data_IF_314297746372
#
_entry.id   IF_314297746372
#
_cell.length_a   1.000
_cell.length_b   1.000
_cell.length_c   1.000
_cell.angle_alpha   90.00
_cell.angle_beta   90.00
_cell.angle_gamma   90.00
#
_symmetry.space_group_name_H-M   'P 1'
#
loop_
_entity.id
_entity.type
_entity.pdbx_description
1 polymer ?
#
# COMPACT_ATOMS: atom_id res chain seq x y z
N UNK A 1 -47.83 5.31 33.03
CA UNK A 1 -46.65 4.08 33.03
C UNK A 1 -46.55 3.75 31.11
N UNK A 2 -45.19 3.80 31.31
CA UNK A 2 -44.83 3.60 29.53
C UNK A 2 -44.34 2.02 29.71
N UNK A 3 -44.92 1.08 28.96
CA UNK A 3 -45.01 -0.58 28.32
C UNK A 3 -44.22 -0.24 27.32
N UNK A 4 -42.83 -0.68 27.25
CA UNK A 4 -41.85 -0.83 26.22
C UNK A 4 -41.88 -2.47 26.09
N UNK A 5 -42.24 -3.50 24.92
CA UNK A 5 -41.78 -4.26 24.30
C UNK A 5 -40.63 -3.92 23.41
N UNK A 6 -39.56 -4.71 23.43
CA UNK A 6 -38.15 -5.05 23.28
C UNK A 6 -37.47 -6.03 22.33
N UNK A 7 -37.91 -6.56 21.28
CA UNK A 7 -37.52 -7.19 20.36
C UNK A 7 -35.88 -7.50 20.13
N UNK A 8 -35.46 -8.61 20.83
CA UNK A 8 -33.92 -8.84 20.61
C UNK A 8 -33.92 -10.10 19.86
N UNK A 9 -32.76 -9.86 18.34
CA UNK A 9 -32.17 -10.95 17.36
C UNK A 9 -31.11 -11.72 18.05
N UNK A 10 -31.21 -13.01 17.51
CA UNK A 10 -29.60 -13.17 17.57
C UNK A 10 -29.37 -13.79 16.45
N UNK A 11 -28.74 -13.17 15.57
CA UNK A 11 -28.19 -13.19 14.26
C UNK A 11 -27.03 -13.82 13.91
N UNK A 12 -26.31 -14.99 14.82
CA UNK A 12 -24.97 -15.40 14.69
C UNK A 12 -25.02 -17.00 15.48
N UNK A 13 -24.03 -17.64 15.53
CA UNK A 13 -24.27 -19.26 16.19
C UNK A 13 -24.18 -18.94 18.05
N UNK A 14 -23.21 -17.83 18.31
CA UNK A 14 -23.12 -17.62 19.23
C UNK A 14 -24.61 -18.07 20.37
N UNK A 15 -24.44 -18.46 21.60
CA UNK A 15 -25.18 -18.38 22.52
C UNK A 15 -25.15 -18.36 23.71
N UNK A 16 -25.36 -16.88 24.20
CA UNK A 16 -24.48 -16.02 26.18
C UNK A 16 -26.11 -15.12 25.87
N UNK A 17 -26.19 -15.39 27.38
CA UNK A 17 -26.99 -14.30 27.71
C UNK A 17 -26.34 -12.70 27.84
N UNK A 18 -27.29 -11.86 27.34
CA UNK A 18 -26.64 -10.57 27.01
C UNK A 18 -28.05 -9.64 28.10
N UNK A 19 -27.49 -8.59 28.64
CA UNK A 19 -28.24 -7.70 29.08
C UNK A 19 -28.82 -7.01 28.40
N UNK A 20 -29.40 -5.98 28.50
CA UNK A 20 -30.87 -5.11 27.94
C UNK A 20 -30.60 -4.33 28.55
N UNK A 21 -30.52 -3.08 28.41
CA UNK A 21 -30.86 -1.87 29.17
C UNK A 21 -31.75 -1.02 28.23
N UNK A 22 -32.89 -0.42 28.79
CA UNK A 22 -33.64 0.96 28.69
C UNK A 22 -33.27 2.03 29.33
N UNK A 23 -32.91 3.27 28.45
CA UNK A 23 -33.09 5.00 29.10
C UNK A 23 -33.99 5.30 28.97
N UNK A 24 -34.84 6.11 29.57
CA UNK A 24 -36.02 7.17 29.52
C UNK A 24 -35.99 8.37 29.37
N UNK A 25 -36.53 9.05 28.91
CA UNK A 25 -36.37 10.60 28.37
C UNK A 25 -35.97 11.46 29.95
N UNK A 26 -36.14 10.73 31.43
CA UNK A 26 -35.38 11.52 32.54
C UNK A 26 -34.45 11.02 33.13
N UNK A 27 -33.71 10.22 32.01
CA UNK A 27 -32.32 9.32 32.36
C UNK A 27 -32.43 8.35 33.16
N UNK A 28 -33.85 7.66 33.89
CA UNK A 28 -33.52 6.61 34.40
C UNK A 28 -33.22 5.27 33.32
N UNK A 29 -32.77 4.94 34.30
CA UNK A 29 -32.04 3.03 33.08
C UNK A 29 -33.05 2.13 34.17
N UNK A 30 -32.84 1.12 33.45
CA UNK A 30 -33.81 0.20 33.79
C UNK A 30 -33.15 -1.23 32.75
N UNK A 31 -32.90 -2.63 33.69
CA UNK A 31 -32.05 -2.82 33.03
C UNK A 31 -32.69 -4.78 33.26
N UNK A 32 -32.68 -5.60 31.84
CA UNK A 32 -33.15 -6.65 32.07
C UNK A 32 -32.06 -8.03 31.32
N UNK A 33 -32.26 -9.27 31.47
CA UNK A 33 -31.02 -9.94 31.25
C UNK A 33 -31.95 -10.95 30.09
N UNK A 34 -31.36 -10.84 28.92
CA UNK A 34 -32.23 -11.97 27.73
C UNK A 34 -30.84 -13.28 28.20
N UNK A 35 -31.88 -14.80 28.41
CA UNK A 35 -30.92 -15.75 28.43
C UNK A 35 -30.06 -15.85 26.67
N UNK A 36 -30.49 -15.74 25.67
CA UNK A 36 -29.94 -15.98 24.24
C UNK A 36 -29.72 -17.33 23.67
N UNK A 37 -30.70 -17.89 24.64
CA UNK A 37 -30.64 -19.31 23.88
C UNK A 37 -31.42 -19.58 22.56
N UNK A 38 -32.65 -18.92 22.53
CA UNK A 38 -33.31 -18.80 20.90
C UNK A 38 -32.54 -17.59 20.09
N UNK A 39 -33.34 -17.42 18.75
CA UNK A 39 -33.18 -17.07 17.88
C UNK A 39 -33.73 -15.73 18.06
N UNK A 40 -34.87 -15.37 19.19
CA UNK A 40 -35.53 -14.40 19.37
C UNK A 40 -36.28 -14.32 20.62
N UNK A 41 -36.03 -13.06 21.29
CA UNK A 41 -36.62 -13.06 22.54
C UNK A 41 -37.20 -11.81 22.52
N UNK A 42 -38.25 -11.50 23.21
CA UNK A 42 -38.97 -10.09 23.50
C UNK A 42 -38.78 -10.20 25.14
N UNK A 43 -38.31 -8.85 25.40
CA UNK A 43 -38.37 -8.20 27.25
C UNK A 43 -39.47 -7.01 27.22
N UNK A 44 -40.02 -7.21 28.33
CA UNK A 44 -41.10 -5.89 28.30
C UNK A 44 -40.90 -5.14 29.71
N UNK A 45 -40.40 -3.91 29.21
CA UNK A 45 -40.24 -2.49 30.24
C UNK A 45 -40.95 -1.87 30.97
N UNK A 46 -41.32 -1.79 32.27
CA UNK A 46 -42.02 -0.72 32.69
C UNK A 46 -41.37 0.65 32.84
N UNK A 47 -41.77 1.42 33.12
CA UNK A 47 -41.06 2.63 32.98
C UNK A 47 -42.14 3.87 33.27
N UNK A 48 -41.84 4.37 34.16
CA UNK A 48 -42.48 6.03 34.36
C UNK A 48 -42.41 7.01 33.62
N UNK A 49 -41.38 7.57 33.02
CA UNK A 49 -40.77 8.10 31.97
C UNK A 49 -40.65 7.50 30.45
N UNK A 50 -40.83 8.41 29.56
CA UNK A 50 -41.05 7.58 28.37
C UNK A 50 -39.62 7.23 27.65
N UNK A 51 -39.51 5.90 27.44
CA UNK A 51 -38.64 5.31 26.54
C UNK A 51 -37.60 6.00 25.66
N UNK A 52 -36.21 6.33 25.84
CA UNK A 52 -35.76 7.29 24.88
C UNK A 52 -34.50 6.59 24.01
N UNK A 53 -34.05 5.51 24.51
CA UNK A 53 -33.33 4.63 24.00
C UNK A 53 -33.11 3.11 24.67
N UNK A 54 -32.99 2.27 23.86
CA UNK A 54 -32.42 0.44 24.43
C UNK A 54 -31.32 0.42 23.37
N UNK A 55 -30.28 -0.20 24.71
CA UNK A 55 -29.13 -0.99 24.51
C UNK A 55 -28.69 -2.38 25.07
N UNK A 56 -28.01 -3.17 24.09
CA UNK A 56 -27.85 -4.32 24.15
C UNK A 56 -25.88 -4.32 24.74
N UNK A 57 -25.80 -5.12 25.61
CA UNK A 57 -24.62 -5.79 26.48
C UNK A 57 -23.53 -3.82 26.62
N UNK A 58 -24.96 -3.31 27.44
CA UNK A 58 -24.39 -1.55 27.82
C UNK A 58 -22.86 -2.11 28.39
N UNK A 59 -22.06 -2.97 29.19
CA UNK A 59 -21.07 -2.98 29.67
C UNK A 59 -20.10 -3.96 29.09
N UNK A 60 -19.89 -4.32 27.69
CA UNK A 60 -19.82 -5.42 26.81
C UNK A 60 -18.79 -6.21 27.12
N UNK A 61 -19.85 -7.05 27.98
CA UNK A 61 -19.68 -8.43 28.72
C UNK A 61 -19.65 -9.87 27.92
N UNK A 62 -20.41 -9.55 26.14
CA UNK A 62 -20.36 -10.64 25.99
C UNK A 62 -19.16 -10.58 24.36
N UNK A 63 -19.06 -11.77 23.78
CA UNK A 63 -17.65 -11.51 22.62
C UNK A 63 -18.53 -11.35 21.65
N UNK A 64 -19.26 -10.18 21.66
CA UNK A 64 -19.72 -9.60 20.01
C UNK A 64 -18.66 -8.75 19.57
N UNK A 65 -18.36 -9.30 18.02
CA UNK A 65 -17.70 -8.37 17.10
C UNK A 65 -18.13 -7.06 16.90
N UNK A 66 -19.91 -6.86 16.58
CA UNK A 66 -20.55 -6.05 15.65
C UNK A 66 -21.36 -5.66 17.10
N UNK A 67 -20.81 -4.84 17.23
CA UNK A 67 -21.64 -3.39 18.80
C UNK A 67 -22.07 -2.35 18.46
N UNK A 68 -22.19 -2.22 16.82
CA UNK A 68 -22.75 -1.26 16.52
C UNK A 68 -24.17 -1.15 16.25
N UNK A 69 -24.97 -2.60 15.95
CA UNK A 69 -26.32 -3.00 16.16
C UNK A 69 -26.61 -2.82 17.53
N UNK A 70 -25.59 -2.98 18.90
CA UNK A 70 -26.12 -2.75 20.22
C UNK A 70 -26.73 -1.25 20.82
N UNK A 71 -27.03 -0.79 19.96
CA UNK A 71 -27.85 1.07 20.38
C UNK A 71 -27.64 1.58 19.03
N UNK A 72 -27.63 2.91 19.73
CA UNK A 72 -27.87 3.79 18.49
C UNK A 72 -26.26 4.36 17.99
N UNK A 73 -27.00 4.62 16.86
CA UNK A 73 -25.28 4.37 16.18
C UNK A 73 -24.86 5.90 16.48
N UNK A 74 -23.14 5.25 16.64
CA UNK A 74 -22.69 6.75 17.03
C UNK A 74 -21.54 7.17 15.93
N UNK A 75 -21.31 8.11 15.61
CA UNK A 75 -20.43 8.83 14.49
C UNK A 75 -19.18 9.66 15.55
N UNK A 76 -18.00 9.46 15.17
CA UNK A 76 -17.03 10.50 15.95
C UNK A 76 -16.18 11.05 14.97
N UNK A 77 -16.20 12.50 14.76
CA UNK A 77 -14.92 13.08 13.96
C UNK A 77 -13.98 13.39 14.17
N UNK A 78 -12.63 12.66 14.01
CA UNK A 78 -11.34 12.87 14.39
C UNK A 78 -9.86 13.63 13.03
N UNK A 79 -9.01 13.85 13.64
CA UNK A 79 -8.26 14.33 12.88
C UNK A 79 -7.29 13.11 12.69
N UNK A 80 -7.21 12.67 11.35
CA UNK A 80 -6.19 11.47 11.02
C UNK A 80 -5.06 11.69 11.25
N UNK A 81 -4.53 11.76 12.30
CA UNK A 81 -3.20 11.69 12.80
C UNK A 81 -2.04 10.34 12.68
N UNK A 82 -0.94 10.63 11.77
CA UNK A 82 -0.56 9.11 11.43
C UNK A 82 -0.63 8.29 12.55
N UNK A 83 -0.63 6.87 12.64
CA UNK A 83 -0.89 5.32 13.42
C UNK A 83 -1.86 6.08 14.71
N UNK A 84 -2.77 6.98 14.30
CA UNK A 84 -4.12 6.34 14.82
C UNK A 84 -4.55 5.27 15.12
N UNK A 85 -4.32 4.86 16.17
CA UNK A 85 -4.75 3.26 16.62
C UNK A 85 -6.18 3.29 17.71
N UNK A 86 -7.50 4.26 16.86
CA UNK A 86 -8.25 4.47 17.21
C UNK A 86 -9.33 3.76 16.69
N UNK A 87 -10.04 2.40 16.73
CA UNK A 87 -11.07 1.52 16.05
C UNK A 87 -12.24 0.89 17.17
N UNK A 88 -12.90 2.07 17.63
CA UNK A 88 -14.15 1.93 18.32
C UNK A 88 -14.81 0.57 18.26
N UNK A 89 -15.36 -0.25 18.78
CA UNK A 89 -16.47 -1.82 18.16
C UNK A 89 -17.70 -1.33 17.95
N UNK A 90 -18.26 0.00 18.48
CA UNK A 90 -19.20 0.92 18.84
C UNK A 90 -19.46 2.34 17.97
N UNK A 91 -18.76 2.31 17.15
CA UNK A 91 -18.35 3.67 16.51
C UNK A 91 -18.13 3.53 15.09
N UNK A 92 -18.53 4.64 14.37
CA UNK A 92 -18.37 4.93 12.89
C UNK A 92 -17.24 6.22 12.73
N UNK A 93 -16.66 5.95 12.51
CA UNK A 93 -15.03 6.81 13.22
C UNK A 93 -15.23 7.32 11.37
N UNK A 94 -15.01 9.18 11.54
CA UNK A 94 -14.64 9.63 10.17
C UNK A 94 -13.63 10.66 10.76
N UNK A 95 -12.57 10.24 9.84
CA UNK A 95 -11.22 10.82 10.10
C UNK A 95 -11.33 11.71 8.96
N UNK A 96 -10.22 13.11 9.06
CA UNK A 96 -9.76 13.79 8.11
C UNK A 96 -8.28 14.57 8.51
N UNK A 97 -7.59 14.84 7.03
CA UNK A 97 -5.93 15.26 7.26
C UNK A 97 -6.27 15.85 5.78
N UNK A 98 -5.41 17.24 5.95
CA UNK A 98 -5.03 17.63 4.75
C UNK A 98 -3.71 17.13 4.82
N UNK A 99 -3.13 17.46 3.32
CA UNK A 99 -1.76 16.95 2.54
C UNK A 99 -1.87 17.72 1.42
N UNK A 100 -0.59 18.39 1.37
CA UNK A 100 0.01 18.66 -0.17
C UNK A 100 1.34 18.21 -0.28
N UNK A 101 1.84 18.82 -1.31
CA UNK A 101 3.44 18.53 -2.21
C UNK A 101 3.84 18.87 -3.05
N UNK A 102 4.52 19.36 -3.37
CA UNK A 102 5.48 19.79 -4.68
C UNK A 102 5.56 19.01 -6.24
N UNK A 103 5.42 19.65 -7.31
CA UNK A 103 5.47 18.95 -8.35
C UNK A 103 5.66 20.59 -9.31
N UNK A 104 6.75 20.17 -10.46
CA UNK A 104 7.26 20.57 -11.59
C UNK A 104 6.12 21.48 -12.34
N UNK A 105 5.28 21.11 -12.69
CA UNK A 105 3.61 21.34 -12.82
C UNK A 105 2.74 22.74 -12.80
N UNK A 106 2.65 22.25 -11.28
CA UNK A 106 1.99 22.78 -10.72
C UNK A 106 2.81 23.68 -9.39
N UNK A 107 3.77 23.75 -9.14
CA UNK A 107 4.62 23.78 -8.02
C UNK A 107 4.07 23.53 -6.41
N UNK A 108 3.37 24.16 -6.05
CA UNK A 108 2.20 23.36 -4.70
C UNK A 108 0.65 22.89 -5.22
N UNK A 109 0.92 21.67 -4.87
CA UNK A 109 -0.47 20.81 -4.36
C UNK A 109 -1.26 20.73 -3.14
N UNK A 110 -2.47 21.04 -3.15
CA UNK A 110 -3.08 20.98 -1.77
C UNK A 110 -3.95 20.72 -1.68
N UNK A 111 -4.64 20.13 -0.52
CA UNK A 111 -5.99 19.17 -0.03
C UNK A 111 -5.95 18.41 0.99
N UNK A 112 -7.25 17.63 0.70
CA UNK A 112 -6.89 16.58 1.78
C UNK A 112 -7.93 15.63 1.76
N UNK A 113 -8.07 14.60 2.50
CA UNK A 113 -9.00 13.74 2.65
C UNK A 113 -9.25 13.55 3.83
N UNK A 114 -11.28 12.69 3.58
CA UNK A 114 -11.54 12.12 4.47
C UNK A 114 -11.85 10.87 4.33
N UNK A 115 -11.63 9.85 5.47
CA UNK A 115 -12.24 8.59 5.34
C UNK A 115 -12.87 8.03 6.93
N UNK A 116 -13.71 7.12 6.05
CA UNK A 116 -14.70 6.82 6.92
C UNK A 116 -14.25 5.31 7.50
N UNK A 117 -14.60 4.80 8.31
CA UNK A 117 -14.21 3.23 9.02
C UNK A 117 -14.85 2.97 10.25
N UNK A 118 -15.60 1.80 9.84
CA UNK A 118 -16.12 0.66 10.92
C UNK A 118 -15.99 -0.45 11.16
N UNK A 119 -14.75 -0.46 12.16
CA UNK A 119 -13.25 -1.68 12.85
C UNK A 119 -13.07 -1.94 11.34
N UNK A 120 -12.62 -2.95 11.24
CA UNK A 120 -12.02 -4.16 9.85
C UNK A 120 -13.06 -3.94 8.89
N UNK A 121 -14.66 -3.43 8.79
CA UNK A 121 -15.52 -4.05 7.66
C UNK A 121 -15.63 -3.13 6.73
N UNK A 122 -16.12 -2.18 7.10
CA UNK A 122 -16.21 -1.00 6.20
C UNK A 122 -15.37 -0.13 6.18
N UNK A 123 -14.85 0.54 4.68
CA UNK A 123 -13.81 1.26 4.79
C UNK A 123 -13.88 2.52 3.55
N UNK A 124 -14.55 4.31 3.79
CA UNK A 124 -14.67 4.63 2.34
C UNK A 124 -13.56 5.62 2.38
N UNK A 125 -13.13 6.34 1.91
CA UNK A 125 -11.90 8.12 1.43
C UNK A 125 -12.58 8.53 0.22
N UNK A 126 -12.47 9.68 0.49
CA UNK A 126 -12.72 10.57 -0.57
C UNK A 126 -11.66 11.98 -0.31
N UNK A 127 -10.76 12.14 -1.50
CA UNK A 127 -9.53 13.00 -1.34
C UNK A 127 -9.92 14.02 -2.08
N UNK A 128 -9.42 15.36 -2.45
CA UNK A 128 -9.28 16.26 -3.33
C UNK A 128 -8.24 17.23 -2.74
N UNK A 129 -7.87 17.15 -4.31
CA UNK A 129 -6.20 17.77 -4.41
C UNK A 129 -6.08 18.87 -5.45
N UNK A 130 -5.82 20.08 -5.30
CA UNK A 130 -5.99 21.16 -6.16
C UNK A 130 -4.73 21.58 -6.75
N UNK A 131 -3.99 21.73 -8.09
CA UNK A 131 -2.73 22.00 -7.89
C UNK A 131 -3.13 23.50 -8.54
N UNK A 132 -2.04 24.74 -7.56
CA UNK A 132 -2.09 26.13 -7.66
C UNK A 132 -1.74 26.50 -9.40
N UNK A 133 -0.92 25.99 -9.82
CA UNK A 133 -0.58 26.44 -11.01
C UNK A 133 -1.33 26.14 -12.17
N UNK A 134 -1.80 24.53 -12.55
CA UNK A 134 -2.46 23.87 -13.37
C UNK A 134 -4.02 23.90 -13.14
N UNK A 135 -4.51 24.69 -12.14
CA UNK A 135 -5.54 24.97 -11.60
C UNK A 135 -6.27 23.66 -11.92
N UNK A 136 -5.89 22.27 -11.83
CA UNK A 136 -6.28 21.12 -11.81
C UNK A 136 -6.69 20.89 -10.56
N UNK A 137 -8.03 20.33 -10.54
CA UNK A 137 -8.97 19.21 -9.49
C UNK A 137 -8.41 17.90 -9.45
N UNK A 138 -8.02 17.06 -8.43
CA UNK A 138 -7.71 16.01 -8.38
C UNK A 138 -8.70 15.63 -7.36
N UNK A 139 -8.98 13.56 -7.68
CA UNK A 139 -9.94 13.75 -7.12
C UNK A 139 -9.72 12.08 -7.08
N UNK A 140 -10.06 11.42 -5.20
CA UNK A 140 -9.58 10.54 -5.18
C UNK A 140 -10.73 9.56 -4.60
N UNK A 141 -12.05 8.64 -4.87
CA UNK A 141 -12.33 7.51 -3.98
C UNK A 141 -12.35 5.98 -3.72
N UNK A 142 -12.15 5.72 -2.71
CA UNK A 142 -11.91 4.36 -2.59
C UNK A 142 -12.90 4.01 -1.57
N UNK A 143 -13.48 2.80 -1.58
CA UNK A 143 -14.11 1.69 -1.14
C UNK A 143 -14.05 0.58 -0.74
N UNK A 144 -14.14 -0.53 0.44
CA UNK A 144 -14.06 -1.39 0.73
C UNK A 144 -14.94 -2.07 1.90
N UNK A 145 -15.29 -2.95 1.54
CA UNK A 145 -16.56 -4.05 2.07
C UNK A 145 -16.44 -5.00 2.18
N UNK A 146 -16.36 -6.33 3.21
CA UNK A 146 -16.28 -7.30 3.66
C UNK A 146 -17.98 -7.88 2.51
N UNK A 147 -17.63 -9.18 1.95
CA UNK A 147 -18.52 -9.62 1.46
C UNK A 147 -18.55 -11.38 1.85
N UNK A 148 -19.51 -11.20 3.09
CA UNK A 148 -19.88 -12.41 3.58
C UNK A 148 -20.28 -13.51 3.16
N UNK A 149 -21.17 -13.19 1.81
CA UNK A 149 -21.64 -14.06 1.25
C UNK A 149 -20.73 -14.92 0.80
N UNK A 150 -19.54 -14.54 0.13
CA UNK A 150 -18.22 -15.22 -0.43
C UNK A 150 -17.81 -15.77 0.67
N UNK A 151 -17.52 -15.49 1.76
CA UNK A 151 -16.78 -16.35 3.03
C UNK A 151 -16.35 -15.17 3.88
N UNK A 152 -16.22 -15.47 4.92
CA UNK A 152 -15.88 -14.31 6.39
C UNK A 152 -14.42 -13.45 6.05
N UNK A 153 -13.71 -13.64 5.46
CA UNK A 153 -12.37 -13.51 4.75
C UNK A 153 -12.47 -12.44 3.58
N UNK A 154 -13.51 -12.59 2.81
CA UNK A 154 -13.77 -12.13 1.28
C UNK A 154 -13.78 -10.81 1.65
N UNK A 155 -13.42 -9.72 1.03
CA UNK A 155 -13.54 -8.17 0.46
C UNK A 155 -13.43 -7.38 -1.04
N UNK A 156 -14.91 -7.46 -0.94
CA UNK A 156 -14.54 -6.16 -2.23
C UNK A 156 -13.87 -4.94 -1.90
N UNK A 157 -13.26 -4.10 -3.16
CA UNK A 157 -12.54 -2.74 -2.82
C UNK A 157 -12.57 -2.34 -4.35
N UNK A 158 -13.16 -1.05 -4.33
CA UNK A 158 -13.62 -0.03 -5.76
C UNK A 158 -12.44 1.03 -5.12
N UNK A 159 -11.80 1.48 -6.32
CA UNK A 159 -10.91 2.78 -6.45
C UNK A 159 -11.48 3.55 -7.88
N UNK A 160 -11.71 4.63 -8.03
CA UNK A 160 -11.56 6.02 -8.77
C UNK A 160 -10.65 7.21 -8.52
N UNK A 161 -9.83 7.07 -9.63
CA UNK A 161 -9.07 8.56 -9.19
C UNK A 161 -8.79 9.15 -10.41
N UNK A 162 -8.66 10.51 -10.47
CA UNK A 162 -7.74 11.43 -11.51
C UNK A 162 -7.00 12.04 -10.16
N UNK A 163 -5.81 11.73 -10.37
CA UNK A 163 -4.33 12.18 -10.01
C UNK A 163 -3.20 12.95 -10.97
N UNK A 164 -2.72 14.09 -11.12
CA UNK A 164 -1.48 14.60 -12.07
C UNK A 164 -1.85 13.94 -13.13
N UNK A 165 -3.03 13.90 -14.06
CA UNK A 165 -2.59 13.70 -15.43
C UNK A 165 -3.29 12.15 -15.88
N UNK A 166 -3.76 11.22 -14.70
CA UNK A 166 -4.25 10.12 -14.58
C UNK A 166 -5.30 9.86 -14.51
N UNK A 167 -6.34 8.99 -15.35
CA UNK A 167 -7.40 8.51 -14.41
C UNK A 167 -7.01 7.17 -14.07
N UNK A 168 -7.50 6.52 -13.37
CA UNK A 168 -7.53 5.48 -12.87
C UNK A 168 -9.03 4.72 -12.40
N UNK A 169 -9.29 3.88 -12.15
CA UNK A 169 -10.44 2.84 -11.91
C UNK A 169 -9.97 1.35 -11.54
N UNK A 170 -10.20 1.09 -10.36
CA UNK A 170 -9.63 -0.34 -9.76
C UNK A 170 -10.87 -0.89 -9.04
N UNK A 171 -11.19 -2.22 -9.37
CA UNK A 171 -12.40 -3.11 -8.63
C UNK A 171 -11.73 -4.30 -8.37
N UNK A 172 -11.78 -5.18 -7.44
CA UNK A 172 -10.97 -6.39 -6.79
C UNK A 172 -11.53 -7.09 -5.38
N UNK A 173 -11.84 -8.02 -5.74
CA UNK A 173 -12.37 -8.75 -4.98
C UNK A 173 -11.03 -9.77 -3.71
N UNK A 174 -10.40 -9.22 -2.87
CA UNK A 174 -9.77 -9.93 -1.99
C UNK A 174 -10.20 -11.18 -0.88
N UNK A 175 -9.59 -12.38 -1.59
CA UNK A 175 -9.95 -13.64 -0.84
C UNK A 175 -9.08 -13.91 0.26
N UNK A 176 -8.76 -14.49 1.20
CA UNK A 176 -7.74 -14.63 2.40
C UNK A 176 -8.26 -16.05 3.39
N UNK A 177 -7.61 -16.83 2.59
CA UNK A 177 -7.58 -18.23 3.57
C UNK A 177 -6.30 -18.90 3.89
N UNK A 178 -6.80 -19.56 5.48
CA UNK A 178 -5.38 -20.22 6.25
C UNK A 178 -5.80 -21.44 7.18
N UNK A 179 -5.50 -22.43 7.45
CA UNK A 179 -6.09 -23.09 8.68
C UNK A 179 -6.08 -22.63 9.58
N UNK A 180 -5.27 -21.56 10.09
CA UNK A 180 -5.62 -20.45 11.31
C UNK A 180 -5.49 -19.41 10.52
N UNK A 181 -6.72 -18.72 12.02
CA UNK A 181 -7.11 -17.02 11.69
C UNK A 181 -5.91 -16.06 11.91
N UNK A 182 -4.90 -16.72 12.95
CA UNK A 182 -3.73 -15.30 13.18
C UNK A 182 -2.15 -15.94 12.94
N UNK A 183 -1.97 -17.31 12.52
CA UNK A 183 -1.03 -18.04 12.40
C UNK A 183 -0.64 -18.31 11.37
N UNK A 184 0.16 -17.68 10.34
CA UNK A 184 0.50 -18.15 8.97
C UNK A 184 0.90 -19.84 8.28
N UNK A 185 0.93 -20.17 7.64
CA UNK A 185 0.69 -19.58 6.31
C UNK A 185 -0.68 -18.52 6.43
N UNK A 186 -0.66 -17.55 5.34
CA UNK A 186 -1.73 -16.72 4.67
C UNK A 186 -1.80 -16.68 3.60
N UNK A 187 -3.04 -17.18 3.06
CA UNK A 187 -3.23 -16.93 1.40
C UNK A 187 -3.72 -15.90 1.30
N UNK A 188 -3.70 -15.25 -0.03
CA UNK A 188 -4.43 -14.28 -0.68
C UNK A 188 -4.61 -14.78 -1.59
N UNK A 189 -5.40 -14.28 -2.34
CA UNK A 189 -6.05 -13.71 -3.63
C UNK A 189 -6.92 -12.46 -4.25
N UNK A 190 -6.44 -11.79 -5.33
CA UNK A 190 -7.30 -10.81 -5.65
C UNK A 190 -7.16 -11.16 -6.76
N UNK A 191 -8.62 -10.67 -7.41
CA UNK A 191 -9.36 -11.03 -8.79
C UNK A 191 -9.43 -10.01 -9.07
N UNK A 192 -9.33 -8.38 -10.39
CA UNK A 192 -9.65 -7.67 -10.06
C UNK A 192 -9.35 -7.29 -11.85
N UNK A 193 -10.26 -6.12 -11.96
CA UNK A 193 -10.20 -5.49 -13.16
C UNK A 193 -9.61 -4.12 -12.83
N UNK A 194 -8.20 -3.50 -14.07
CA UNK A 194 -7.94 -1.91 -13.56
C UNK A 194 -8.44 -1.37 -14.81
N UNK A 195 -8.96 0.07 -14.77
CA UNK A 195 -8.79 0.86 -16.19
C UNK A 195 -7.83 1.99 -15.75
N UNK A 196 -7.12 2.36 -16.64
CA UNK A 196 -5.98 3.34 -16.72
C UNK A 196 -5.57 4.34 -17.91
N UNK A 197 -5.73 5.22 -18.31
CA UNK A 197 -5.51 6.28 -19.36
C UNK A 197 -4.38 7.80 -18.68
N UNK A 198 -3.78 8.11 -19.29
CA UNK A 198 -2.81 9.09 -19.38
C UNK A 198 -4.50 10.32 -20.38
N UNK A 199 -5.06 11.45 -19.22
CA UNK A 199 -5.61 12.45 -19.68
C UNK A 199 -4.95 13.39 -21.07
N UNK A 200 -5.14 13.39 -22.11
CA UNK A 200 -4.64 14.58 -22.95
C UNK A 200 -4.83 15.79 -22.63
N UNK A 201 -3.59 16.38 -23.24
CA UNK A 201 -4.23 18.12 -22.69
C UNK A 201 -2.91 18.30 -21.52
N UNK A 202 -3.71 19.09 -20.51
CA UNK A 202 -2.39 19.22 -19.36
C UNK A 202 -1.98 18.08 -18.50
N UNK A 203 -2.23 16.66 -19.08
CA UNK A 203 -2.08 15.54 -18.10
C UNK A 203 -0.32 15.18 -18.55
N UNK A 204 -0.24 15.74 -19.65
CA UNK A 204 0.93 15.32 -20.42
C UNK A 204 2.19 16.13 -19.77
N UNK A 205 2.21 17.36 -19.60
CA UNK A 205 2.93 17.62 -18.83
C UNK A 205 3.60 17.04 -17.29
N UNK A 206 2.78 15.89 -16.45
CA UNK A 206 2.96 15.36 -15.18
C UNK A 206 3.66 14.03 -15.63
N UNK A 207 3.67 13.49 -17.03
CA UNK A 207 4.70 12.41 -17.40
C UNK A 207 5.91 12.29 -18.09
N UNK A 208 6.34 13.24 -17.97
CA UNK A 208 7.78 13.83 -18.55
C UNK A 208 8.59 13.74 -17.72
N UNK A 209 9.85 13.22 -17.63
CA UNK A 209 10.74 13.19 -16.32
C UNK A 209 12.06 13.67 -17.49
N UNK A 210 12.88 14.51 -16.49
CA UNK A 210 14.03 14.92 -17.06
C UNK A 210 15.36 13.71 -16.73
N UNK A 211 16.81 13.51 -17.81
CA UNK A 211 17.13 12.20 -17.64
C UNK A 211 18.65 13.04 -17.66
N UNK A 212 18.77 14.44 -18.50
CA UNK A 212 20.00 15.37 -18.52
C UNK A 212 19.39 16.40 -18.76
N UNK A 213 19.34 17.65 -17.32
CA UNK A 213 19.49 18.57 -17.25
C UNK A 213 20.35 19.82 -18.23
N UNK A 214 21.40 19.30 -18.13
CA UNK A 214 22.84 19.66 -19.15
C UNK A 214 22.42 19.36 -20.63
N UNK A 215 21.77 18.55 -21.22
CA UNK A 215 21.48 18.49 -22.72
C UNK A 215 19.90 18.58 -23.17
N UNK A 216 19.29 19.00 -22.19
CA UNK A 216 17.59 19.10 -21.92
C UNK A 216 17.29 17.72 -22.73
N UNK A 217 17.64 16.73 -22.21
CA UNK A 217 16.69 15.63 -22.55
C UNK A 217 15.54 14.88 -21.57
N UNK A 218 14.48 15.04 -22.21
CA UNK A 218 13.19 14.50 -21.09
C UNK A 218 12.60 13.44 -22.09
N UNK A 219 12.08 12.35 -21.41
CA UNK A 219 11.50 11.43 -21.50
C UNK A 219 10.22 10.89 -21.34
N UNK A 220 9.20 10.64 -21.75
CA UNK A 220 7.92 9.80 -21.02
C UNK A 220 8.30 9.02 -20.87
N UNK A 221 7.25 9.24 -19.67
CA UNK A 221 6.90 7.21 -18.33
C UNK A 221 6.14 7.20 -19.12
N UNK A 222 4.68 7.76 -19.68
CA UNK A 222 3.23 7.26 -19.69
C UNK A 222 2.96 7.51 -21.39
N UNK A 223 2.48 6.56 -21.94
CA UNK A 223 2.07 6.21 -23.01
C UNK A 223 0.57 6.67 -22.97
N UNK A 224 0.10 7.51 -24.22
CA UNK A 224 -1.49 7.68 -24.42
C UNK A 224 -2.21 6.45 -25.18
N UNK A 225 -3.21 6.63 -24.37
CA UNK A 225 -4.20 5.17 -24.67
C UNK A 225 -4.83 4.49 -23.58
N UNK A 226 -5.69 3.97 -23.94
CA UNK A 226 -6.68 3.65 -22.77
C UNK A 226 -6.16 1.95 -22.60
N UNK A 227 -5.77 1.67 -20.99
CA UNK A 227 -5.54 0.39 -20.33
C UNK A 227 -6.66 -0.23 -19.82
N UNK A 228 -7.15 -1.42 -20.29
CA UNK A 228 -8.02 -2.22 -19.39
C UNK A 228 -7.99 -3.12 -19.52
N UNK A 229 -6.94 -3.62 -18.06
CA UNK A 229 -6.30 -4.62 -17.66
C UNK A 229 -7.20 -6.16 -16.25
N UNK A 230 -7.19 -7.04 -16.64
CA UNK A 230 -7.61 -7.75 -16.02
C UNK A 230 -6.68 -8.78 -15.31
N UNK A 231 -6.90 -8.74 -14.07
CA UNK A 231 -5.26 -9.20 -12.98
C UNK A 231 -5.80 -10.46 -12.00
N UNK A 232 -5.13 -11.30 -12.05
CA UNK A 232 -4.82 -12.06 -11.06
C UNK A 232 -3.74 -12.33 -10.03
N UNK A 233 -4.11 -12.17 -8.62
CA UNK A 233 -2.50 -12.42 -7.98
C UNK A 233 -3.30 -13.45 -6.84
N UNK A 234 -1.88 -14.36 -6.32
CA UNK A 234 -1.65 -15.14 -5.21
C UNK A 234 -0.48 -14.82 -4.27
N UNK A 235 -1.03 -14.19 -3.32
CA UNK A 235 0.27 -13.90 -2.19
C UNK A 235 0.33 -15.20 -1.28
N UNK A 236 1.32 -15.63 -1.25
CA UNK A 236 1.64 -16.79 0.42
C UNK A 236 2.53 -15.94 1.31
N UNK A 237 1.88 -15.61 2.81
CA UNK A 237 2.63 -15.38 3.44
C UNK A 237 3.23 -16.20 4.53
N UNK A 238 4.34 -16.83 4.78
CA UNK A 238 5.13 -18.47 5.58
C UNK A 238 5.92 -17.77 6.26
N UNK A 239 6.32 -18.17 7.39
CA UNK A 239 6.95 -17.73 8.78
C UNK A 239 7.56 -19.40 9.37
N UNK A 240 8.96 -19.24 9.62
CA UNK A 240 9.25 -20.63 10.59
C UNK A 240 9.55 -19.47 11.82
N UNK A 241 10.04 -20.40 12.89
CA UNK A 241 10.52 -19.71 13.72
C UNK A 241 11.65 -18.66 13.84
N UNK A 242 12.89 -18.55 13.06
CA UNK A 242 13.43 -18.13 12.62
C UNK A 242 13.63 -17.25 11.10
N UNK A 243 13.10 -17.51 10.21
CA UNK A 243 12.35 -17.18 8.97
C UNK A 243 11.54 -16.39 8.66
N UNK A 244 11.27 -15.91 7.70
CA UNK A 244 10.24 -15.20 7.29
C UNK A 244 10.29 -15.45 5.22
N UNK A 245 9.06 -15.77 4.83
CA UNK A 245 9.31 -15.59 3.23
C UNK A 245 7.90 -15.12 2.64
N UNK A 246 8.14 -14.30 2.00
CA UNK A 246 6.29 -13.68 1.09
C UNK A 246 6.85 -14.48 -0.56
N UNK A 247 5.66 -14.88 -1.07
CA UNK A 247 5.86 -15.27 -2.72
C UNK A 247 5.08 -14.45 -3.12
N UNK A 248 4.44 -14.00 -4.13
CA UNK A 248 3.71 -12.69 -4.47
C UNK A 248 3.45 -13.67 -6.22
N UNK A 249 2.65 -14.04 -6.99
CA UNK A 249 2.75 -14.58 -8.02
C UNK A 249 1.93 -13.54 -8.80
N UNK A 250 1.97 -13.34 -10.20
CA UNK A 250 0.79 -12.27 -10.58
C UNK A 250 0.62 -12.80 -12.10
N UNK A 251 -0.47 -12.83 -12.92
CA UNK A 251 -0.75 -12.68 -14.30
C UNK A 251 -1.41 -10.92 -14.77
N UNK A 252 -1.62 -10.73 -15.69
CA UNK A 252 -1.97 -9.31 -16.13
C UNK A 252 -2.44 -9.96 -17.62
N UNK A 253 -3.91 -9.49 -18.03
CA UNK A 253 -4.51 -9.13 -19.35
C UNK A 253 -4.69 -8.45 -19.66
N UNK A 254 -4.04 -8.05 -20.93
CA UNK A 254 -4.92 -6.84 -21.46
C UNK A 254 -5.21 -6.69 -23.02
N UNK A 255 -6.65 -6.39 -23.30
CA UNK A 255 -7.50 -6.68 -24.50
C UNK A 255 -7.65 -5.86 -25.34
N UNK A 256 -7.77 -5.45 -26.71
CA UNK A 256 -7.99 -4.17 -27.53
C UNK A 256 -9.91 -4.84 -27.54
N UNK A 257 -10.30 -6.12 -27.32
CA UNK A 257 -11.95 -6.22 -27.02
C UNK A 257 -12.96 -6.25 -25.88
N UNK A 258 -11.73 -5.48 -24.74
CA UNK A 258 -12.37 -5.02 -23.74
C UNK A 258 -12.23 -3.12 -23.82
N UNK A 259 -12.01 -2.94 -25.21
CA UNK A 259 -11.79 -1.14 -25.58
C UNK A 259 -10.09 -0.98 -25.16
N UNK A 260 -9.68 -1.68 -24.79
CA UNK A 260 -7.90 -1.21 -24.44
C UNK A 260 -7.43 -0.77 -26.05
N UNK A 261 -6.54 0.53 -25.85
CA UNK A 261 -5.47 0.72 -26.98
C UNK A 261 -4.27 -0.76 -27.21
N UNK A 262 -4.41 -1.23 -25.96
CA UNK A 262 -3.14 -1.81 -25.96
C UNK A 262 -3.45 -3.19 -26.07
N UNK A 263 -2.84 -4.08 -26.31
CA UNK A 263 -3.06 -5.74 -26.45
C UNK A 263 -1.76 -6.79 -25.83
N UNK A 264 -1.40 -7.35 -24.04
CA UNK A 264 -0.51 -7.95 -23.79
C UNK A 264 -0.94 -8.62 -22.70
N UNK A 265 0.22 -9.47 -22.64
CA UNK A 265 -0.16 -10.92 -21.17
C UNK A 265 0.92 -10.68 -20.48
N UNK A 266 1.09 -10.70 -18.97
CA UNK A 266 1.97 -10.73 -17.84
C UNK A 266 2.13 -11.75 -17.16
N UNK A 267 3.17 -12.58 -16.77
CA UNK A 267 3.58 -13.51 -15.78
C UNK A 267 4.55 -12.97 -15.04
N UNK A 268 4.48 -13.14 -13.62
CA UNK A 268 5.11 -12.36 -12.82
C UNK A 268 5.27 -13.32 -11.74
N UNK A 269 6.47 -13.46 -11.32
CA UNK A 269 6.69 -13.57 -9.76
C UNK A 269 7.65 -12.63 -9.30
N UNK A 270 6.91 -12.84 -7.42
CA UNK A 270 8.31 -12.43 -6.54
C UNK A 270 8.18 -13.01 -5.46
N UNK A 271 9.66 -13.73 -4.91
CA UNK A 271 9.52 -14.10 -3.46
C UNK A 271 10.78 -13.31 -2.79
N UNK A 272 10.43 -13.02 -1.80
CA UNK A 272 11.34 -12.40 -0.41
C UNK A 272 11.70 -12.92 0.13
N UNK A 273 12.62 -13.23 0.60
CA UNK A 273 13.01 -14.38 1.53
C UNK A 273 14.17 -13.44 2.45
N UNK A 274 14.39 -13.76 4.57
CA UNK A 274 14.86 -13.53 5.36
C UNK A 274 15.22 -14.45 6.30
N UNK A 275 16.18 -14.09 6.58
CA UNK A 275 16.52 -15.10 7.95
C UNK A 275 18.09 -14.39 8.69
N UNK A 276 18.14 -14.36 10.17
CA UNK A 276 17.03 -14.51 11.05
C UNK A 276 15.70 -13.89 10.52
N UNK A 277 14.80 -13.55 11.05
CA UNK A 277 13.40 -12.81 10.91
C UNK A 277 13.86 -11.23 11.50
N UNK A 278 14.90 -11.53 12.34
CA UNK A 278 15.42 -9.97 12.63
C UNK A 278 16.28 -9.08 11.81
N UNK A 279 16.50 -7.90 12.10
CA UNK A 279 16.56 -6.86 11.03
C UNK A 279 18.43 -6.94 10.81
N UNK A 280 18.70 -7.64 10.77
CA UNK A 280 20.05 -8.05 10.34
C UNK A 280 20.07 -10.15 9.93
N UNK A 281 21.20 -10.22 9.44
CA UNK A 281 21.32 -11.20 8.36
C UNK A 281 21.00 -11.54 6.98
N UNK A 282 20.86 -12.44 6.22
CA UNK A 282 20.93 -12.87 4.80
C UNK A 282 19.15 -12.36 4.54
N UNK A 283 19.24 -11.53 3.31
CA UNK A 283 18.07 -11.06 2.60
C UNK A 283 18.54 -11.19 1.03
N UNK A 284 17.29 -11.49 0.53
CA UNK A 284 17.25 -12.55 -0.78
C UNK A 284 15.71 -11.72 -1.41
N UNK A 285 15.95 -11.70 -2.53
CA UNK A 285 15.02 -11.49 -3.20
C UNK A 285 14.69 -12.13 -4.76
N UNK A 286 13.81 -12.74 -4.79
CA UNK A 286 13.77 -12.88 -6.63
C UNK A 286 12.62 -12.68 -7.09
N UNK A 287 13.10 -12.30 -8.54
CA UNK A 287 11.84 -11.58 -9.07
C UNK A 287 11.98 -12.21 -10.61
N UNK A 288 11.19 -12.52 -11.57
CA UNK A 288 10.78 -12.49 -12.74
C UNK A 288 9.07 -12.33 -13.11
N UNK A 289 9.92 -11.53 -14.28
CA UNK A 289 8.49 -11.35 -15.03
C UNK A 289 8.63 -11.22 -16.81
N UNK A 290 7.61 -11.83 -17.18
CA UNK A 290 7.51 -11.72 -19.02
C UNK A 290 6.47 -11.15 -19.53
N UNK A 291 6.40 -10.45 -20.47
CA UNK A 291 5.24 -9.60 -21.81
C UNK A 291 5.00 -10.33 -22.58
N UNK A 292 3.61 -10.89 -22.88
CA UNK A 292 3.74 -11.26 -23.87
C UNK A 292 3.19 -10.70 -24.92
N UNK A 293 3.17 -10.41 -26.44
CA UNK A 293 3.19 -9.13 -26.93
C UNK A 293 3.82 -7.83 -26.93
N UNK A 294 4.90 -8.04 -26.51
CA UNK A 294 5.61 -6.92 -25.55
C UNK A 294 5.83 -6.12 -26.41
N UNK A 295 5.90 -5.37 -27.53
CA UNK A 295 6.16 -4.58 -28.30
C UNK A 295 4.90 -3.79 -28.42
N UNK A 296 3.17 -4.60 -27.81
CA UNK A 296 2.13 -3.65 -27.13
C UNK A 296 2.18 -3.06 -26.16
N UNK A 297 2.60 -3.51 -25.25
CA UNK A 297 2.85 -2.99 -23.94
C UNK A 297 3.70 -1.66 -23.73
N UNK A 298 2.54 -0.96 -22.81
CA UNK A 298 2.70 0.49 -23.08
C UNK A 298 4.11 0.99 -21.83
N UNK A 299 5.10 2.04 -22.19
CA UNK A 299 5.96 1.89 -21.38
C UNK A 299 5.74 2.23 -19.79
N UNK A 300 4.81 2.33 -18.83
CA UNK A 300 4.40 2.50 -17.80
C UNK A 300 4.21 1.33 -17.39
N UNK A 301 4.05 -0.19 -18.08
CA UNK A 301 3.58 -1.34 -17.89
C UNK A 301 4.81 -2.47 -17.97
N UNK A 302 6.06 -1.89 -19.04
CA UNK A 302 7.42 -2.29 -19.00
C UNK A 302 8.08 -2.78 -18.27
N UNK A 303 9.25 -3.47 -18.42
CA UNK A 303 10.07 -4.50 -17.20
C UNK A 303 11.27 -3.32 -17.31
N UNK A 304 11.66 -3.06 -16.28
CA UNK A 304 12.91 -1.69 -16.06
C UNK A 304 13.78 -2.76 -15.33
N UNK A 305 15.11 -2.48 -15.74
CA UNK A 305 16.20 -2.91 -15.07
C UNK A 305 16.35 -2.02 -13.70
N UNK A 306 16.41 -1.01 -13.15
CA UNK A 306 17.27 -0.21 -12.16
C UNK A 306 15.80 -0.33 -11.52
N UNK A 307 14.49 -0.15 -11.14
CA UNK A 307 14.30 -0.53 -10.25
C UNK A 307 12.20 -0.46 -10.55
N UNK A 308 11.73 0.33 -9.97
CA UNK A 308 10.56 0.59 -10.40
C UNK A 308 9.40 0.67 -11.11
N UNK A 309 8.56 0.21 -12.35
CA UNK A 309 8.65 1.10 -13.28
C UNK A 309 7.48 2.34 -13.13
N UNK A 310 7.26 2.95 -14.14
CA UNK A 310 6.63 4.58 -14.26
C UNK A 310 5.22 4.52 -13.40
N UNK A 311 4.53 3.02 -13.37
CA UNK A 311 3.23 3.28 -12.87
C UNK A 311 3.15 2.80 -11.11
N UNK A 312 4.40 1.56 -11.26
CA UNK A 312 4.39 1.63 -9.17
C UNK A 312 5.52 2.76 -8.96
N UNK A 313 5.93 3.58 -9.46
CA UNK A 313 6.32 4.68 -8.93
C UNK A 313 5.22 6.01 -8.42
N UNK A 314 4.02 5.84 -9.63
CA UNK A 314 3.04 6.82 -9.14
C UNK A 314 2.27 6.04 -8.33
N UNK A 315 2.53 5.29 -7.45
CA UNK A 315 1.68 5.04 -6.49
C UNK A 315 2.31 6.06 -5.28
N UNK A 316 3.47 6.30 -5.41
CA UNK A 316 4.28 7.08 -4.44
C UNK A 316 4.28 9.05 -4.69
N UNK A 317 3.18 9.72 -3.94
CA UNK A 317 3.33 11.51 -4.08
C UNK A 317 4.76 11.62 -4.71
N UNK A 318 4.94 11.32 -4.15
CA UNK A 318 6.98 12.29 -4.56
C UNK A 318 7.38 11.53 -5.57
N UNK A 319 6.99 10.41 -6.07
CA UNK A 319 7.69 10.86 -7.56
C UNK A 319 6.51 10.32 -8.39
N UNK A 320 4.97 10.87 -8.21
CA UNK A 320 4.17 10.52 -9.28
C UNK A 320 4.53 11.21 -10.69
N UNK A 321 5.05 12.70 -10.56
CA UNK A 321 5.32 13.39 -11.02
C UNK A 321 7.03 14.50 -11.00
N UNK A 322 7.58 15.00 -11.91
CA UNK A 322 8.96 15.04 -11.75
C UNK A 322 8.84 16.44 -10.56
N UNK A 323 9.91 16.78 -10.27
CA UNK A 323 10.15 18.16 -8.98
C UNK A 323 10.11 17.35 -7.13
N UNK A 324 8.72 16.36 -7.06
CA UNK A 324 8.65 16.09 -6.55
C UNK A 324 9.73 15.52 -4.84
N UNK A 325 10.59 15.36 -5.91
CA UNK A 325 11.47 14.98 -4.91
C UNK A 325 13.16 16.16 -5.89
N UNK A 326 13.96 16.40 -5.63
CA UNK A 326 15.47 16.92 -6.34
C UNK A 326 16.14 16.12 -6.62
N UNK A 327 16.29 16.00 -7.97
CA UNK A 327 16.73 14.83 -8.81
C UNK A 327 18.43 14.38 -8.21
N UNK A 328 19.20 15.27 -7.35
CA UNK A 328 20.70 15.51 -6.62
C UNK A 328 20.21 14.56 -5.39
N UNK A 329 19.05 14.27 -5.19
CA UNK A 329 18.99 12.94 -4.01
C UNK A 329 19.21 11.26 -4.48
N UNK A 330 19.19 11.42 -5.69
CA UNK A 330 19.44 10.49 -6.57
C UNK A 330 18.43 9.19 -5.92
N UNK A 331 16.96 9.67 -5.72
CA UNK A 331 16.22 9.05 -5.43
C UNK A 331 15.64 7.42 -6.05
N UNK A 332 16.06 5.87 -5.86
CA UNK A 332 16.14 5.12 -5.67
C UNK A 332 14.56 4.23 -5.61
N UNK A 333 13.58 3.72 -6.39
CA UNK A 333 12.48 3.31 -5.87
C UNK A 333 12.58 1.73 -6.17
N UNK A 334 12.70 0.39 -5.16
CA UNK A 334 12.95 -0.71 -5.42
C UNK A 334 11.51 -1.49 -6.26
N UNK A 335 12.18 -2.35 -7.26
CA UNK A 335 11.07 -2.63 -8.18
C UNK A 335 11.99 -3.75 -9.40
N UNK A 336 11.16 -3.89 -10.51
CA UNK A 336 11.52 -4.59 -11.69
C UNK A 336 12.83 -5.37 -11.12
N UNK A 337 13.93 -4.86 -12.13
CA UNK A 337 15.29 -5.53 -11.81
C UNK A 337 15.91 -5.49 -10.40
N UNK A 338 15.70 -4.17 -10.07
CA UNK A 338 16.40 -3.62 -8.78
C UNK A 338 18.10 -3.26 -9.10
N UNK A 339 18.40 -3.38 -10.29
CA UNK A 339 19.95 -3.26 -9.96
C UNK A 339 20.58 -1.73 -9.72
N UNK A 340 20.92 -1.54 -8.55
CA UNK A 340 21.04 -0.39 -8.43
C UNK A 340 22.21 0.40 -8.95
N UNK A 341 23.10 -0.03 -9.25
CA UNK A 341 24.29 0.22 -10.42
C UNK A 341 23.54 0.90 -11.61
N UNK A 342 22.57 0.62 -12.08
CA UNK A 342 22.17 1.04 -13.34
C UNK A 342 21.50 2.21 -13.11
N UNK A 343 21.20 2.45 -11.89
CA UNK A 343 20.32 3.79 -11.57
C UNK A 343 19.97 4.80 -12.52
N UNK A 344 19.09 5.33 -13.06
CA UNK A 344 18.60 6.41 -13.97
C UNK A 344 18.99 6.14 -15.58
N UNK A 345 19.13 4.60 -16.08
CA UNK A 345 19.35 4.52 -17.22
C UNK A 345 17.70 3.92 -17.45
N UNK A 346 17.28 4.05 -18.36
CA UNK A 346 16.16 3.71 -19.65
C UNK A 346 15.89 2.11 -19.92
N UNK A 347 16.97 1.08 -19.15
CA UNK A 347 17.25 0.02 -19.41
C UNK A 347 15.60 -0.81 -19.15
N UNK A 348 15.11 -1.45 -20.65
CA UNK A 348 13.54 -1.93 -20.51
C UNK A 348 14.04 -2.98 -21.35
N UNK A 349 13.12 -4.07 -20.91
CA UNK A 349 12.95 -5.30 -21.58
C UNK A 349 11.57 -6.15 -21.45
N UNK A 350 11.70 -6.85 -22.15
CA UNK A 350 9.86 -7.95 -22.52
C UNK A 350 10.22 -9.28 -21.45
N UNK A 351 11.38 -10.01 -20.82
CA UNK A 351 11.58 -10.51 -19.64
C UNK A 351 12.90 -10.25 -18.57
N UNK A 352 12.30 -10.70 -18.24
CA UNK A 352 13.51 -10.23 -16.79
C UNK A 352 13.33 -11.66 -15.65
N UNK A 353 14.64 -11.88 -15.37
CA UNK A 353 14.87 -12.40 -14.00
C UNK A 353 16.00 -12.05 -13.46
N UNK A 354 15.77 -11.58 -12.00
CA UNK A 354 16.38 -10.94 -11.31
C UNK A 354 16.73 -11.27 -9.51
N UNK A 355 17.73 -11.57 -9.38
CA UNK A 355 18.39 -12.04 -8.09
C UNK A 355 18.53 -11.02 -7.04
N UNK A 356 18.58 -10.20 -6.54
CA UNK A 356 18.92 -9.72 -5.43
C UNK A 356 19.61 -9.95 -3.88
N UNK A 357 20.63 -9.77 -3.75
CA UNK A 357 21.38 -10.50 -2.63
C UNK A 357 21.10 -8.99 -1.53
N UNK A 358 21.21 -9.51 -0.25
CA UNK A 358 22.09 -8.51 0.83
C UNK A 358 22.55 -9.25 2.30
N UNK A 359 23.63 -9.15 2.57
CA UNK A 359 23.81 -9.16 3.87
C UNK A 359 23.78 -8.05 4.84
N UNK A 360 23.30 -7.82 6.03
CA UNK A 360 23.09 -6.93 6.57
C UNK A 360 23.60 -7.10 7.86
N UNK A 361 24.37 -6.26 8.43
CA UNK A 361 24.85 -6.59 10.14
C UNK A 361 24.35 -5.16 10.55
N UNK A 362 23.72 -4.96 11.77
CA UNK A 362 23.42 -4.14 12.60
C UNK A 362 25.09 -3.38 13.54
N UNK A 363 25.17 -2.29 13.23
CA UNK A 363 26.35 -1.51 13.72
C UNK A 363 26.03 -1.14 14.88
N UNK A 364 25.85 -1.69 16.44
CA UNK A 364 25.15 -0.28 17.43
C UNK A 364 26.68 0.68 18.12
N UNK A 365 27.46 0.29 17.68
CA UNK A 365 28.59 1.07 17.78
C UNK A 365 29.61 2.02 17.10
N UNK A 366 28.49 2.48 16.12
CA UNK A 366 29.50 3.70 15.30
C UNK A 366 30.08 4.69 16.23
N UNK A 367 31.01 5.43 15.75
CA UNK A 367 31.41 6.36 16.51
C UNK A 367 31.07 7.53 16.32
N UNK A 368 29.51 7.59 16.20
CA UNK A 368 28.51 8.95 15.98
C UNK A 368 28.39 9.64 17.51
N UNK A 369 28.82 11.03 17.55
CA UNK A 369 28.25 11.48 18.98
C UNK A 369 26.79 11.48 19.35
N UNK A 370 26.82 11.16 20.58
CA UNK A 370 25.26 10.54 21.09
C UNK A 370 23.96 11.28 20.30
N UNK A 371 24.40 12.45 19.63
CA UNK A 371 23.14 12.90 19.00
C UNK A 371 22.73 12.57 17.61
N UNK A 372 23.73 12.32 17.35
CA UNK A 372 23.33 11.92 15.70
C UNK A 372 23.03 10.12 16.26
N UNK A 373 23.40 9.58 16.63
CA UNK A 373 22.50 8.13 17.03
C UNK A 373 21.29 8.72 17.52
N UNK A 374 20.47 9.73 18.06
CA UNK A 374 19.34 9.86 18.94
C UNK A 374 18.41 10.10 17.59
N UNK A 375 18.88 10.74 16.58
CA UNK A 375 18.38 11.47 15.33
C UNK A 375 18.36 10.00 14.30
N UNK A 376 19.65 9.31 14.13
CA UNK A 376 19.45 8.15 12.89
C UNK A 376 18.72 7.03 13.74
N UNK A 377 18.32 6.72 14.99
CA UNK A 377 18.16 5.06 14.99
C UNK A 377 18.94 4.09 15.02
N UNK A 378 18.59 3.16 14.80
CA UNK A 378 19.32 1.24 14.59
C UNK A 378 20.14 2.36 13.15
N UNK A 379 21.83 1.89 13.25
CA UNK A 379 22.46 1.60 11.91
C UNK A 379 22.96 0.03 11.32
N UNK A 380 23.11 0.11 10.84
CA UNK A 380 23.35 -1.24 9.92
C UNK A 380 24.37 -0.73 8.62
N UNK A 381 25.35 -1.71 8.31
CA UNK A 381 25.47 -2.05 6.95
C UNK A 381 25.88 -2.93 6.30
N UNK A 382 25.59 -2.64 4.79
CA UNK A 382 24.84 -3.65 3.98
C UNK A 382 26.39 -3.85 2.90
N UNK A 383 25.85 -5.91 3.08
CA UNK A 383 26.89 -5.82 1.58
C UNK A 383 25.89 -6.38 0.89
N UNK A 384 25.96 -6.10 -0.50
CA UNK A 384 24.88 -6.28 -1.75
C UNK A 384 25.42 -7.18 -2.89
N UNK A 385 24.69 -7.95 -3.64
CA UNK A 385 24.96 -8.44 -5.06
C UNK A 385 23.21 -8.37 -5.75
N UNK A 386 23.48 -7.70 -6.62
CA UNK A 386 22.26 -7.71 -7.66
C UNK A 386 22.76 -7.95 -9.24
N UNK A 387 22.41 -9.33 -9.72
CA UNK A 387 22.07 -9.57 -10.67
C UNK A 387 20.42 -9.93 -11.58
N UNK A 388 20.47 -9.88 -12.90
CA UNK A 388 19.69 -9.25 -13.43
C UNK A 388 19.80 -10.27 -15.21
N UNK A 389 19.36 -11.44 -15.48
CA UNK A 389 19.58 -11.74 -17.42
C UNK A 389 17.77 -10.72 -17.66
N UNK A 390 17.90 -10.18 -18.40
CA UNK A 390 16.96 -9.60 -19.56
C UNK A 390 16.72 -9.79 -21.10
N UNK A 391 15.49 -10.35 -21.32
CA UNK A 391 15.21 -10.20 -22.59
C UNK A 391 14.60 -8.62 -23.08
N UNK A 392 15.75 -8.03 -23.94
CA UNK A 392 15.23 -6.49 -24.38
C UNK A 392 14.32 -6.75 -25.44
N UNK A 393 13.89 -5.80 -25.71
CA UNK A 393 12.46 -5.72 -27.22
C UNK A 393 13.29 -5.67 -28.89
N UNK A 394 14.63 -5.70 -28.82
CA UNK A 394 15.54 -5.91 -29.79
C UNK A 394 15.85 -7.30 -30.11
N UNK A 395 15.08 -8.68 -29.04
CA UNK A 395 15.98 -9.98 -29.32
C UNK A 395 17.31 -10.48 -28.92
N UNK A 396 17.67 -9.20 -28.16
CA UNK A 396 19.54 -9.43 -27.53
C UNK A 396 18.81 -9.91 -26.32
N UNK A 397 19.67 -10.45 -25.09
CA UNK A 397 19.51 -11.37 -23.82
C UNK A 397 20.67 -10.90 -23.30
N UNK A 398 20.79 -10.10 -22.50
CA UNK A 398 21.87 -9.58 -21.65
C UNK A 398 21.89 -9.69 -19.88
N UNK A 399 23.01 -10.19 -19.83
CA UNK A 399 23.22 -10.20 -18.01
C UNK A 399 23.94 -8.84 -17.51
N UNK A 400 23.25 -8.49 -16.78
CA UNK A 400 23.26 -7.36 -15.58
C UNK A 400 24.01 -8.32 -14.35
N UNK A 401 24.74 -6.95 -13.95
CA UNK A 401 24.99 -7.42 -12.08
C UNK A 401 25.44 -6.27 -11.82
N UNK A 402 25.18 -5.84 -10.30
CA UNK A 402 26.01 -4.98 -9.75
C UNK A 402 26.17 -5.40 -8.18
N UNK A 403 27.31 -4.69 -7.46
CA UNK A 403 27.93 -5.12 -6.52
C UNK A 403 28.39 -3.97 -5.63
N UNK A 404 28.17 -3.39 -4.23
CA UNK A 404 28.53 -2.73 -3.37
C UNK A 404 28.06 -2.96 -2.16
N UNK A 405 27.73 -1.45 -1.09
CA UNK A 405 27.79 -1.69 -0.29
C UNK A 405 27.02 -0.31 0.67
N UNK A 406 26.44 -0.27 1.46
CA UNK A 406 25.50 0.52 1.80
C UNK A 406 24.98 0.74 3.02
N UNK A 407 24.63 2.20 3.43
CA UNK A 407 24.14 2.04 4.93
C UNK A 407 22.69 1.98 5.21
N UNK A 408 21.93 1.29 6.20
CA UNK A 408 20.42 1.42 6.78
C UNK A 408 20.72 2.32 7.97
N UNK A 409 19.70 2.86 7.69
CA UNK A 409 19.44 4.00 9.09
C UNK A 409 17.71 3.57 9.20
N UNK A 410 17.60 3.28 10.60
CA UNK A 410 16.05 2.75 10.91
C UNK A 410 15.78 3.27 12.00
N UNK A 411 14.69 4.02 12.16
CA UNK A 411 13.89 4.81 13.35
C UNK A 411 12.55 4.41 13.50
N UNK A 412 12.01 3.87 15.04
CA UNK A 412 11.41 4.11 15.07
C UNK A 412 10.75 5.48 15.67
N UNK A 413 10.03 6.21 14.92
CA UNK A 413 9.54 7.80 15.54
C UNK A 413 8.30 7.63 16.65
N UNK A 414 8.84 8.99 17.38
CA UNK A 414 7.73 8.83 18.71
C UNK A 414 6.46 8.74 17.69
N UNK A 415 5.41 9.03 18.49
CA UNK A 415 4.02 8.83 18.40
C UNK A 415 3.06 10.14 17.71
N UNK A 416 4.15 10.90 17.72
CA UNK A 416 4.00 12.61 17.41
C UNK A 416 4.78 12.39 16.10
N UNK A 417 5.81 12.33 16.00
CA UNK A 417 6.68 12.37 14.85
C UNK A 417 6.42 11.24 13.50
N UNK A 418 5.90 11.54 11.75
CA UNK A 418 6.07 10.57 11.21
C UNK A 418 6.42 11.50 10.14
N UNK A 419 7.21 10.26 8.93
CA UNK A 419 7.89 10.67 7.48
C UNK A 419 6.64 10.69 6.77
N UNK A 420 6.37 11.68 5.83
CA UNK A 420 4.94 11.69 4.79
C UNK A 420 6.12 10.55 3.59
N UNK A 421 7.05 10.40 3.63
CA UNK A 421 7.65 9.47 2.53
C UNK A 421 7.63 7.91 3.03
N UNK A 422 7.54 7.40 4.15
CA UNK A 422 7.36 5.44 4.38
C UNK A 422 6.12 5.63 4.76
N UNK A 423 4.94 6.78 4.70
CA UNK A 423 3.43 5.86 5.19
C UNK A 423 3.61 5.57 6.60
N UNK A 424 4.31 5.08 7.82
CA UNK A 424 4.43 4.92 8.86
C UNK A 424 5.25 5.22 9.65
N UNK A 425 5.52 4.44 10.97
CA UNK A 425 6.25 4.76 12.06
C UNK A 425 7.82 4.71 12.14
N UNK A 426 7.89 3.57 10.62
CA UNK A 426 9.30 3.35 10.52
C UNK A 426 10.17 3.94 9.13
N UNK A 427 10.82 4.81 9.79
CA UNK A 427 11.70 5.59 8.89
C UNK A 427 12.79 4.57 8.75
N UNK A 428 12.81 3.79 7.16
CA UNK A 428 13.88 3.78 6.83
C UNK A 428 14.42 3.88 5.94
N UNK A 429 15.76 4.83 6.33
CA UNK A 429 16.95 5.65 5.65
C UNK A 429 17.80 4.50 4.55
N UNK A 430 18.18 4.62 3.48
CA UNK A 430 19.18 3.46 3.13
C UNK A 430 20.05 4.58 2.16
N UNK A 431 21.27 4.13 2.34
CA UNK A 431 22.24 5.03 0.89
C UNK A 431 23.12 3.67 0.63
N UNK A 432 22.83 3.45 -0.19
CA UNK A 432 23.51 2.33 -1.08
C UNK A 432 24.79 2.96 -2.25
N UNK A 433 26.14 2.11 -2.40
CA UNK A 433 26.95 2.80 -3.14
C UNK A 433 27.36 1.43 -3.72
N UNK A 434 26.94 1.59 -4.95
CA UNK A 434 27.52 -0.17 -6.49
C UNK A 434 28.79 0.86 -6.60
N UNK A 435 29.33 -0.42 -6.15
CA UNK A 435 31.36 0.14 -6.73
C UNK A 435 30.90 -0.35 -7.70
N UNK A 436 30.52 -1.29 -7.97
CA UNK A 436 30.85 -2.50 -9.42
C UNK A 436 29.67 -2.49 -10.17
N UNK A 437 29.84 -2.46 -11.42
CA UNK A 437 28.82 -3.09 -12.51
C UNK A 437 29.74 -4.03 -13.57
N UNK A 438 29.11 -4.72 -13.88
CA UNK A 438 30.06 -5.67 -15.02
C UNK A 438 29.88 -5.06 -16.78
N UNK A 439 28.32 -4.57 -16.77
CA UNK A 439 28.25 -3.72 -18.37
C UNK A 439 28.17 -2.11 -17.84
N UNK A 440 29.41 -1.41 -17.90
CA UNK A 440 29.30 -0.46 -17.63
C UNK A 440 28.95 0.73 -18.95
N UNK A 441 28.34 1.88 -18.87
CA UNK A 441 27.77 2.65 -19.93
C UNK A 441 28.64 2.96 -21.17
N UNK A 442 28.93 3.28 -22.03
CA UNK A 442 30.09 3.81 -22.87
C UNK A 442 30.77 5.08 -22.06
N UNK A 443 32.36 4.62 -22.35
CA UNK A 443 33.05 6.09 -21.43
C UNK A 443 32.93 5.82 -20.31
N UNK A 444 31.85 4.89 -19.31
CA UNK A 444 32.20 4.66 -17.81
C UNK A 444 32.87 3.75 -17.13
N UNK A 445 33.77 3.33 -16.16
CA UNK A 445 34.25 2.09 -15.42
C UNK A 445 33.77 1.26 -14.95
N UNK A 446 33.47 -0.15 -15.17
CA UNK A 446 33.24 -0.65 -14.06
C UNK A 446 32.85 -0.42 -12.94
N UNK A 447 34.46 -0.13 -11.96
CA UNK A 447 34.36 0.46 -10.88
C UNK A 447 34.18 1.60 -11.00
N UNK A 448 33.36 2.53 -10.23
CA UNK A 448 33.26 4.19 -9.86
C UNK A 448 32.27 4.27 -8.45
N UNK A 449 32.59 5.22 -7.82
CA UNK A 449 31.86 6.00 -7.20
C UNK A 449 30.48 5.63 -7.85
N UNK A 450 29.29 5.23 -7.17
CA UNK A 450 27.79 5.70 -7.21
C UNK A 450 27.45 5.79 -6.11
N UNK A 451 26.29 6.63 -5.79
CA UNK A 451 25.35 6.53 -4.65
C UNK A 451 23.98 6.70 -5.48
N UNK A 452 22.98 5.89 -4.65
CA UNK A 452 21.58 5.93 -4.23
C UNK A 452 20.95 6.20 -2.86
N UNK A 453 19.92 6.65 -3.10
CA UNK A 453 19.01 7.17 -1.92
C UNK A 453 17.42 6.34 -1.65
N UNK A 454 16.99 5.76 -0.38
CA UNK A 454 15.82 5.38 -0.39
C UNK A 454 15.25 5.47 0.78
N UNK A 455 14.02 5.67 0.86
CA UNK A 455 12.96 5.45 1.85
C UNK A 455 12.18 3.99 2.51
N UNK A 456 12.69 3.23 1.48
CA UNK A 456 12.27 1.74 1.52
C UNK A 456 13.25 0.61 1.64
N UNK A 457 12.88 -0.62 2.01
CA UNK A 457 13.60 -1.71 2.54
C UNK A 457 14.17 -2.11 0.23
N UNK A 458 15.46 -1.90 0.27
CA UNK A 458 15.89 -2.00 -0.83
C UNK A 458 15.28 -3.99 -1.38
N UNK A 459 15.05 -4.81 -0.57
CA UNK A 459 14.41 -6.42 -0.49
C UNK A 459 13.57 -6.24 0.29
#
# INVERSE_FOLDING_TARGET
LWLTEVQVLRKEKGKMPVEVQLVTEAGDTVTQRWPGLANEGRLTFETRSKPRRVMLDPEDKVLDVRRFNNGPPRVEVLFDYPNLSYSPRQTYLVTWRPSGWFNDVDNVRLGGRVRSHYGRRRNAELGLWYGADSRQLDVRFRYANPITTLGPRTRGSFLVQKMEGRFEVDAHLTLVTGKHWLTPPHHRLWIGFNHSKLLSGTGERYVVREFDQKNDIALSTWQKGDVNKLYFRYALDSRGVNWFSNLLLGVDTVQEDWGSDFTYNTLFSELKFWVPQQEEGFFLRFYGKRIYHSQDAPIQDQIFLDGANPRERFRRFYLRSDGGLPEELHYHLPGGGNLRGYFNQPITGSQIFALNLELRKDVRKFPFARTVRRILGTTGVVAFVDLASLDRFDGGNDFFADAGLGFRFRKWLPDEWYTIFTGGRNLTLRLDFPIWVNEPLPDERAVRFRWVFGFEQAI
#
